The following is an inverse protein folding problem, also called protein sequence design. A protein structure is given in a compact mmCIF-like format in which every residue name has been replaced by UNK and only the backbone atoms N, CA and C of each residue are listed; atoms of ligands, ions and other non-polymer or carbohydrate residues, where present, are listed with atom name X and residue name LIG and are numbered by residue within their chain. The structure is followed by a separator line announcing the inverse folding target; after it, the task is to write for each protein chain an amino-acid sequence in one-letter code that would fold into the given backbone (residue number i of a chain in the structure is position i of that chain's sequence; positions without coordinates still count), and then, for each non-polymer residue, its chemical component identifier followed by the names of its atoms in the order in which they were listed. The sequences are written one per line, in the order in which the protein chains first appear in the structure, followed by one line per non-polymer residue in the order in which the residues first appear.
data_IF_589887304223
#
_entry.id   IF_589887304223
#
_cell.length_a   1.000
_cell.length_b   1.000
_cell.length_c   1.000
_cell.angle_alpha   90.00
_cell.angle_beta   90.00
_cell.angle_gamma   90.00
#
_symmetry.space_group_name_H-M   'P 1'
#
loop_
_entity.id
_entity.type
_entity.pdbx_description
1 polymer ?
#
# COMPACT_ATOMS: atom_id res chain seq x y z
N UNK A 1 38.59 1.45 -4.40
CA UNK A 1 38.07 -0.05 -3.18
C UNK A 1 37.62 0.79 -2.12
N UNK A 2 36.63 1.25 -1.64
CA UNK A 2 36.72 2.02 -0.34
C UNK A 2 35.35 1.06 0.34
N UNK A 3 35.61 -0.31 1.08
CA UNK A 3 35.24 -1.00 2.05
C UNK A 3 34.12 -0.10 3.05
N UNK A 4 32.62 -0.04 2.37
CA UNK A 4 31.49 0.42 3.73
C UNK A 4 31.54 -0.51 4.30
N UNK A 5 32.03 -0.56 5.38
CA UNK A 5 31.26 -1.74 6.55
C UNK A 5 30.14 -0.68 6.88
N UNK A 6 28.99 -1.59 6.55
CA UNK A 6 27.55 -1.13 6.84
C UNK A 6 27.12 -1.84 8.49
N UNK A 7 27.52 -1.23 9.10
CA UNK A 7 27.34 -1.82 10.97
C UNK A 7 25.90 -2.01 11.14
N UNK A 8 25.33 -3.39 10.78
CA UNK A 8 24.49 -4.46 11.50
C UNK A 8 22.82 -4.29 11.52
N UNK A 9 22.30 -2.72 11.17
CA UNK A 9 20.83 -2.58 11.09
C UNK A 9 20.34 -2.31 9.85
N UNK A 10 21.00 -2.81 8.72
CA UNK A 10 20.27 -2.21 7.25
C UNK A 10 19.28 -3.18 6.95
N UNK A 11 17.99 -2.65 6.28
CA UNK A 11 16.51 -3.44 6.49
C UNK A 11 16.22 -4.47 7.91
N UNK A 12 16.20 -3.92 9.00
CA UNK A 12 15.38 -4.66 10.01
C UNK A 12 14.80 -3.37 10.55
N UNK A 13 13.56 -3.70 10.32
CA UNK A 13 12.40 -3.12 11.58
C UNK A 13 13.02 -2.39 12.75
N UNK A 14 12.39 -1.06 12.84
CA UNK A 14 12.90 -0.85 14.57
C UNK A 14 12.13 -0.99 15.86
N UNK A 15 10.60 -1.76 15.06
CA UNK A 15 10.33 -2.40 16.06
C UNK A 15 10.61 -3.61 17.15
N UNK A 16 9.90 -3.97 18.26
CA UNK A 16 10.76 -5.26 19.61
C UNK A 16 10.71 -6.23 18.20
N UNK A 17 10.33 -6.71 17.71
CA UNK A 17 9.84 -7.77 16.44
C UNK A 17 11.19 -8.10 15.98
N UNK A 18 11.80 -6.66 15.48
CA UNK A 18 13.42 -6.46 14.31
C UNK A 18 13.41 -7.21 13.26
N UNK A 19 11.76 -7.61 12.37
CA UNK A 19 11.74 -8.15 11.53
C UNK A 19 12.87 -7.40 10.42
N UNK A 20 13.55 -8.53 9.65
CA UNK A 20 14.04 -8.03 8.11
C UNK A 20 12.46 -7.50 7.35
N UNK A 21 13.31 -6.50 6.65
CA UNK A 21 12.19 -5.32 5.95
C UNK A 21 12.68 -5.11 4.70
N UNK A 22 12.76 -4.56 3.46
CA UNK A 22 12.45 -4.07 2.29
C UNK A 22 11.68 -2.54 2.31
N UNK A 23 10.30 -2.15 3.31
CA UNK A 23 9.82 -1.08 3.49
C UNK A 23 10.51 -0.44 4.06
N UNK A 24 10.37 1.19 4.13
CA UNK A 24 11.00 2.31 4.03
C UNK A 24 9.48 3.27 4.44
N UNK A 25 9.16 4.05 5.88
CA UNK A 25 8.54 4.94 5.82
C UNK A 25 9.07 6.43 5.49
N UNK A 26 8.47 6.85 4.45
CA UNK A 26 9.18 8.03 4.02
C UNK A 26 9.24 9.53 4.75
N UNK A 27 8.23 9.50 5.81
CA UNK A 27 7.64 10.31 6.25
C UNK A 27 8.82 10.34 7.65
N UNK A 28 8.82 9.18 8.43
CA UNK A 28 9.49 8.77 9.51
C UNK A 28 11.29 8.66 9.61
N UNK A 29 11.27 8.18 7.95
CA UNK A 29 12.86 7.72 7.54
C UNK A 29 13.18 6.63 8.35
N UNK A 30 12.23 5.79 8.29
CA UNK A 30 12.80 4.14 9.24
C UNK A 30 12.17 3.38 8.55
N UNK A 31 12.60 1.99 8.77
CA UNK A 31 12.78 0.76 8.31
C UNK A 31 11.45 0.21 8.72
N UNK A 32 10.32 -0.16 8.57
CA UNK A 32 9.13 -0.54 8.70
C UNK A 32 8.77 -2.01 8.34
N UNK A 33 8.54 -3.02 9.46
CA UNK A 33 7.87 -4.54 8.90
C UNK A 33 5.96 -3.84 8.72
N UNK A 34 5.53 -5.15 8.00
CA UNK A 34 4.41 -4.97 7.45
C UNK A 34 3.20 -5.11 8.60
N UNK A 35 3.39 -5.59 10.08
CA UNK A 35 3.06 -5.29 11.07
C UNK A 35 3.01 -3.98 11.69
N UNK A 36 3.85 -2.97 11.48
CA UNK A 36 4.13 -1.52 12.16
C UNK A 36 3.53 -0.56 10.78
N UNK A 37 3.64 -1.45 9.63
CA UNK A 37 2.81 -0.45 9.11
C UNK A 37 1.23 -0.58 8.68
N UNK A 38 0.88 -1.42 9.39
CA UNK A 38 -0.88 -1.56 9.48
C UNK A 38 -1.33 -1.27 10.90
N UNK A 39 -0.53 -0.78 12.32
CA UNK A 39 -0.87 -0.78 13.11
C UNK A 39 0.03 0.95 13.37
N UNK A 40 1.27 1.31 12.93
CA UNK A 40 1.58 2.68 13.44
C UNK A 40 1.97 3.59 12.25
N UNK A 41 1.88 2.65 11.24
CA UNK A 41 2.22 3.67 9.76
C UNK A 41 1.22 3.59 8.74
N UNK A 42 0.10 3.51 9.14
CA UNK A 42 -0.90 2.88 8.23
C UNK A 42 -1.33 4.26 7.78
N UNK A 43 -1.03 5.16 7.82
CA UNK A 43 -1.37 6.81 6.99
C UNK A 43 -0.15 7.02 5.83
N UNK A 44 0.98 6.36 6.71
CA UNK A 44 2.11 6.85 6.45
C UNK A 44 2.12 6.04 4.80
N UNK A 45 3.14 7.61 4.03
CA UNK A 45 4.06 7.09 2.70
C UNK A 45 4.86 6.12 3.36
N UNK A 46 5.01 4.73 2.76
CA UNK A 46 5.78 3.89 2.58
C UNK A 46 5.79 3.24 1.23
N UNK A 47 7.46 2.72 0.99
CA UNK A 47 7.70 2.43 -0.29
C UNK A 47 8.42 1.00 -0.15
N UNK A 48 9.28 0.91 -0.86
CA UNK A 48 10.27 0.31 -0.50
C UNK A 48 11.81 0.80 -0.74
N UNK A 49 12.76 0.30 0.72
CA UNK A 49 14.73 1.00 0.55
C UNK A 49 14.40 1.49 -0.40
N UNK A 50 15.01 0.83 -1.83
CA UNK A 50 15.31 1.10 -3.19
C UNK A 50 14.56 2.23 -3.54
N UNK A 51 13.49 2.22 -3.46
CA UNK A 51 12.38 3.50 -3.69
C UNK A 51 12.73 4.91 -3.53
N UNK A 52 13.12 4.54 -2.02
CA UNK A 52 13.52 6.24 -1.20
C UNK A 52 15.36 6.87 -1.97
N UNK A 53 16.22 5.44 -1.33
CA UNK A 53 17.08 5.98 -2.06
C UNK A 53 17.57 6.47 -3.82
N UNK A 54 16.33 6.17 -4.38
CA UNK A 54 16.13 6.79 -6.10
C UNK A 54 15.52 8.29 -5.69
N UNK A 55 14.56 8.53 -5.19
CA UNK A 55 13.86 9.27 -5.18
C UNK A 55 13.48 9.37 -3.81
N UNK A 56 13.71 10.55 -3.30
CA UNK A 56 13.31 10.46 -1.40
C UNK A 56 11.71 11.50 -1.23
N UNK A 57 11.34 12.37 -2.74
CA UNK A 57 10.01 13.30 -2.72
C UNK A 57 8.83 12.04 -2.71
N UNK A 58 8.14 12.30 -1.83
CA UNK A 58 6.76 11.91 -1.50
C UNK A 58 5.57 12.95 -1.45
N UNK A 59 4.02 12.46 -1.88
CA UNK A 59 2.85 13.44 -1.72
C UNK A 59 2.29 12.89 -0.67
N UNK A 60 1.70 13.55 0.15
CA UNK A 60 1.33 12.89 1.27
C UNK A 60 -0.63 13.34 0.96
N UNK A 61 -0.77 13.62 -0.04
CA UNK A 61 -2.61 13.71 -0.84
C UNK A 61 -2.35 12.76 -1.64
N UNK A 62 -3.96 12.74 -1.38
CA UNK A 62 -4.40 11.43 -2.55
C UNK A 62 -4.64 11.65 -3.53
N UNK A 63 -4.26 11.16 -4.86
CA UNK A 63 -4.42 11.54 -5.93
C UNK A 63 -5.73 11.41 -6.75
N UNK A 64 -6.52 10.83 -6.28
CA UNK A 64 -7.98 10.99 -6.51
C UNK A 64 -8.48 13.01 -6.65
N UNK A 65 -8.09 12.98 -5.13
CA UNK A 65 -9.07 13.81 -4.75
C UNK A 65 -7.76 15.52 -4.33
N UNK A 66 -6.53 15.23 -4.17
CA UNK A 66 -5.38 15.56 -3.95
C UNK A 66 -5.75 16.60 -2.75
N UNK A 67 -6.27 15.66 -1.75
CA UNK A 67 -6.28 16.37 0.06
C UNK A 67 -5.32 15.69 0.69
N UNK A 68 -5.29 16.03 1.55
CA UNK A 68 -4.31 15.23 2.96
C UNK A 68 -4.92 14.09 3.19
N UNK A 69 -4.23 12.91 3.13
CA UNK A 69 -4.32 11.20 3.25
C UNK A 69 -5.16 11.08 4.82
N UNK A 70 -3.98 12.22 5.83
CA UNK A 70 -4.74 11.90 6.86
C UNK A 70 -6.01 12.07 7.16
N UNK A 71 -6.75 13.22 6.58
CA UNK A 71 -8.37 13.62 6.58
C UNK A 71 -9.28 12.66 6.75
N UNK A 72 -9.19 11.48 5.77
CA UNK A 72 -10.14 10.38 5.81
C UNK A 72 -9.77 9.10 6.11
N UNK A 73 -10.31 7.82 6.41
CA UNK A 73 -9.89 6.83 6.01
C UNK A 73 -9.22 6.64 4.59
N UNK A 74 -8.09 5.61 5.06
CA UNK A 74 -7.52 5.25 3.93
C UNK A 74 -7.22 4.07 3.38
N UNK A 75 -6.89 3.31 2.32
CA UNK A 75 -6.44 2.33 2.01
C UNK A 75 -5.12 2.08 1.34
N UNK A 76 -4.53 1.26 1.93
CA UNK A 76 -3.56 0.37 1.09
C UNK A 76 -3.46 -0.23 0.46
N UNK A 77 -3.04 -0.12 -1.18
CA UNK A 77 -2.92 -1.15 -2.13
C UNK A 77 -1.77 -2.02 -1.81
N UNK A 78 -1.78 -2.84 -2.99
CA UNK A 78 -0.39 -4.26 -2.91
C UNK A 78 0.38 -3.86 -3.25
N UNK A 79 0.75 -2.85 -4.31
CA UNK A 79 1.64 -1.94 -4.51
C UNK A 79 1.87 -0.64 -3.36
N UNK A 80 1.58 -0.67 -2.42
CA UNK A 80 1.97 0.23 -1.49
C UNK A 80 1.29 1.56 -1.68
N UNK A 81 0.65 2.09 -2.40
CA UNK A 81 -0.15 3.02 -2.75
C UNK A 81 -1.03 3.36 -1.72
N UNK A 82 -1.16 4.58 -1.16
CA UNK A 82 -2.58 5.16 -0.24
C UNK A 82 -3.74 5.81 -1.00
N UNK A 83 -5.00 5.38 -0.95
CA UNK A 83 -5.35 6.46 -1.37
C UNK A 83 -6.91 6.99 -0.26
N UNK A 84 -7.79 7.62 -0.38
CA UNK A 84 -9.17 7.22 0.26
C UNK A 84 -9.66 6.16 -0.20
N UNK A 85 -10.32 5.62 0.73
CA UNK A 85 -11.62 4.35 0.81
C UNK A 85 -12.06 5.14 -0.06
N UNK A 86 -13.13 6.43 0.18
CA UNK A 86 -14.82 6.78 -0.34
C UNK A 86 -13.99 7.14 -1.52
N UNK A 87 -12.73 7.70 -1.94
CA UNK A 87 -11.93 8.05 -3.46
C UNK A 87 -12.04 6.63 -4.26
N UNK A 88 -11.58 6.04 -3.51
CA UNK A 88 -11.16 4.48 -4.48
C UNK A 88 -12.85 3.88 -4.71
N UNK A 89 -13.16 3.91 -4.19
CA UNK A 89 -14.61 3.59 -4.07
C UNK A 89 -15.53 3.97 -5.53
N UNK A 90 -15.20 5.39 -5.06
CA UNK A 90 -16.28 6.08 -5.94
C UNK A 90 -15.34 5.85 -7.59
N UNK A 91 -14.54 6.18 -7.55
CA UNK A 91 -13.83 6.11 -8.65
C UNK A 91 -13.96 4.43 -9.30
N UNK A 92 -13.74 3.35 -8.77
CA UNK A 92 -14.38 1.41 -9.24
C UNK A 92 -15.60 1.74 -9.49
N UNK A 93 -16.64 2.56 -8.76
CA UNK A 93 -17.93 2.30 -9.34
C UNK A 93 -18.53 3.21 -10.50
N UNK A 94 -17.77 4.35 -11.17
CA UNK A 94 -17.34 4.70 -12.44
C UNK A 94 -17.30 4.01 -13.26
N UNK A 95 -16.38 2.84 -13.12
CA UNK A 95 -15.86 2.11 -14.54
C UNK A 95 -17.63 1.08 -14.58
N UNK A 96 -17.43 0.83 -15.93
CA UNK A 96 -18.36 -0.41 -16.77
C UNK A 96 -19.00 -1.42 -15.64
N UNK A 97 -19.98 -1.84 -15.88
CA UNK A 97 -20.14 -3.16 -14.91
C UNK A 97 -19.49 -4.46 -15.28
N UNK A 98 -18.58 -4.53 -16.39
CA UNK A 98 -18.28 -5.90 -16.81
C UNK A 98 -17.06 -5.44 -16.95
N UNK A 99 -16.78 -4.46 -16.32
CA UNK A 99 -15.01 -4.26 -15.72
C UNK A 99 -14.57 -5.25 -14.78
N UNK A 100 -13.55 -6.28 -15.93
CA UNK A 100 -12.91 -7.42 -15.24
C UNK A 100 -11.86 -6.69 -14.31
N UNK A 101 -11.53 -8.02 -13.37
CA UNK A 101 -10.72 -7.47 -12.52
C UNK A 101 -9.03 -7.23 -12.79
N UNK A 102 -8.56 -7.33 -13.62
CA UNK A 102 -7.66 -6.60 -14.05
C UNK A 102 -7.65 -5.20 -14.81
N UNK A 103 -8.78 -4.87 -14.63
CA UNK A 103 -9.03 -3.39 -15.32
C UNK A 103 -9.26 -2.33 -14.25
N UNK A 104 -9.28 -2.77 -13.09
CA UNK A 104 -9.04 -1.95 -11.77
C UNK A 104 -7.62 -1.94 -11.75
N UNK A 105 -7.22 -0.75 -12.05
CA UNK A 105 -5.32 -0.01 -11.98
C UNK A 105 -5.66 0.61 -10.87
N UNK A 106 -4.24 0.49 -9.60
CA UNK A 106 -3.56 1.56 -9.19
C UNK A 106 -3.30 3.13 -10.06
N UNK A 107 -3.80 4.29 -9.79
CA UNK A 107 -3.79 5.55 -10.28
C UNK A 107 -2.51 5.80 -10.36
N UNK A 108 -1.53 5.68 -9.65
CA UNK A 108 -0.18 6.06 -9.41
C UNK A 108 0.59 5.06 -10.28
N UNK A 109 0.82 3.95 -9.88
CA UNK A 109 1.88 2.77 -10.77
C UNK A 109 0.96 2.08 -11.89
N UNK A 110 -0.28 1.72 -12.38
CA UNK A 110 -1.23 1.14 -13.15
C UNK A 110 -1.01 -0.04 -13.03
N UNK A 111 -0.28 -0.66 -11.38
CA UNK A 111 -0.54 -2.13 -11.54
C UNK A 111 -2.23 -2.55 -10.90
N UNK A 112 -2.55 -3.76 -11.06
CA UNK A 112 -4.08 -4.11 -10.72
C UNK A 112 -3.97 -4.14 -9.17
N UNK A 113 -5.43 -3.58 -8.78
CA UNK A 113 -5.24 -3.07 -7.03
C UNK A 113 -5.89 -4.74 -6.72
N UNK A 114 -6.18 -5.93 -7.61
CA UNK A 114 -6.27 -7.29 -6.71
C UNK A 114 -5.49 -7.99 -6.56
N UNK A 115 -5.17 -8.55 -5.21
CA UNK A 115 -4.10 -9.82 -5.01
C UNK A 115 -4.39 -10.60 -5.83
N UNK A 116 -3.44 -11.35 -6.02
CA UNK A 116 -3.46 -12.72 -6.90
C UNK A 116 -3.68 -13.90 -5.28
N UNK A 117 -4.49 -14.99 -5.69
CA UNK A 117 -4.76 -16.01 -4.58
C UNK A 117 -3.75 -16.46 -3.99
N UNK A 118 -3.01 -16.51 -4.25
CA UNK A 118 -1.44 -17.05 -3.82
C UNK A 118 -0.43 -16.69 -2.94
N UNK A 119 -1.29 -15.05 -2.54
CA UNK A 119 -0.13 -13.89 -2.28
C UNK A 119 -1.03 -13.51 -0.51
N UNK A 120 -0.14 -14.40 0.31
CA UNK A 120 -0.63 -14.30 1.47
C UNK A 120 0.68 -13.01 2.56
N UNK A 121 -0.29 -12.14 3.08
CA UNK A 121 0.91 -11.10 4.03
C UNK A 121 0.07 -10.58 4.38
N UNK A 122 0.49 -9.82 5.58
CA UNK A 122 -0.77 -9.04 6.59
C UNK A 122 -1.07 -7.81 6.10
N UNK A 123 -0.48 -7.07 4.77
CA UNK A 123 -0.93 -5.74 3.92
C UNK A 123 -2.04 -7.01 2.92
N UNK A 124 -1.54 -7.93 2.45
CA UNK A 124 -2.96 -8.63 1.23
C UNK A 124 -4.01 -8.91 2.21
N UNK A 125 -3.65 -9.48 2.70
CA UNK A 125 -4.88 -9.96 4.20
C UNK A 125 -6.15 -8.66 4.86
N UNK A 126 -5.10 -7.66 4.96
CA UNK A 126 -5.96 -6.15 5.03
C UNK A 126 -6.69 -5.48 4.12
N UNK A 127 -6.10 -5.71 2.85
CA UNK A 127 -6.34 -5.03 1.88
C UNK A 127 -7.67 -6.02 1.36
N UNK A 128 -7.54 -7.14 1.39
CA UNK A 128 -8.65 -8.16 0.92
C UNK A 128 -9.88 -7.75 2.08
N UNK A 129 -9.75 -7.40 3.37
CA UNK A 129 -10.97 -6.79 4.39
C UNK A 129 -11.43 -6.19 3.89
N UNK A 130 -10.84 -5.21 3.31
CA UNK A 130 -11.44 -3.90 2.72
C UNK A 130 -11.91 -4.02 1.68
N UNK A 131 -11.84 -4.35 0.48
CA UNK A 131 -11.86 -4.68 -0.39
C UNK A 131 -13.30 -5.57 -0.64
N UNK A 132 -13.89 -6.50 0.37
CA UNK A 132 -14.95 -7.36 0.78
C UNK A 132 -16.14 -6.43 0.90
N UNK A 133 -15.97 -5.28 1.49
CA UNK A 133 -17.14 -4.16 2.06
C UNK A 133 -17.42 -3.80 0.65
N UNK A 134 -16.62 -3.92 -0.48
CA UNK A 134 -17.43 -3.09 -1.75
C UNK A 134 -18.06 -4.19 -2.72
N UNK A 135 -19.18 -3.76 -3.50
CA UNK A 135 -19.63 -5.10 -4.05
C UNK A 135 -18.88 -5.43 -5.51
N UNK A 136 -18.44 -4.42 -6.10
CA UNK A 136 -17.78 -4.31 -7.01
C UNK A 136 -16.33 -5.14 -6.81
N UNK A 137 -16.41 -5.07 -5.83
CA UNK A 137 -14.08 -5.61 -5.36
C UNK A 137 -15.00 -6.84 -4.97
N UNK A 138 -16.09 -7.10 -4.32
CA UNK A 138 -16.02 -8.63 -4.35
C UNK A 138 -16.45 -9.36 -5.38
N UNK A 139 -16.88 -9.30 -6.21
CA UNK A 139 -16.72 -9.42 -8.03
C UNK A 139 -15.55 -9.70 -7.98
N UNK A 140 -14.83 -8.85 -8.04
CA UNK A 140 -13.22 -8.67 -8.40
C UNK A 140 -12.13 -9.65 -7.62
N UNK A 141 -12.36 -10.17 -6.25
CA UNK A 141 -11.95 -11.04 -5.57
C UNK A 141 -12.63 -12.91 -6.19
N UNK A 142 -13.87 -12.43 -6.73
CA UNK A 142 -14.71 -14.02 -7.04
C UNK A 142 -15.15 -14.24 -6.24
N UNK A 143 -15.45 -13.82 -5.22
CA UNK A 143 -16.68 -14.17 -4.12
C UNK A 143 -17.86 -13.71 -4.41
N UNK A 144 -18.51 -14.67 -3.81
CA UNK A 144 -20.33 -14.18 -4.04
C UNK A 144 -21.10 -12.83 -3.65
N UNK A 145 -21.78 -12.69 -4.79
CA UNK A 145 -22.14 -11.24 -3.96
C UNK A 145 -23.32 -11.38 -3.30
#
# INVERSE_FOLDING_TARGET
MRGYTYPGAMGLCKCAKKKVTSLFCFEHRVNVCEYCLLENHCKCVVQSYLSWLADSDFDTNCTLCSTPLEAKETVRLKCLHLFHWECLDSWARRLPANTAPAGYKCQQCQEGIFPAPNQTSPIIERLQAVLQQANWARAGLGLSL
#
